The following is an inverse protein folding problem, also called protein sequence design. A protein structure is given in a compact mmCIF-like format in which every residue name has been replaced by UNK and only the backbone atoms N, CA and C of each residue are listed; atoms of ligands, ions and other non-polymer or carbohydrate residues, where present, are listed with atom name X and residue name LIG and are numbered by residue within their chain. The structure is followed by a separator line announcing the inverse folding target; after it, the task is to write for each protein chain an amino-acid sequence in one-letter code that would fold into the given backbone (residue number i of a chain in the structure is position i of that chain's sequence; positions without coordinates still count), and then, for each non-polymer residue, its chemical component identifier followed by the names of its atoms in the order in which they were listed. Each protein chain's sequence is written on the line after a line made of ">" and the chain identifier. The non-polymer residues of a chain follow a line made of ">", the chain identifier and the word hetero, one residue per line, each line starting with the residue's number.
data_IF_079748505322
#
_entry.id   IF_079748505322
#
_cell.length_a   1.000
_cell.length_b   1.000
_cell.length_c   1.000
_cell.angle_alpha   90.00
_cell.angle_beta   90.00
_cell.angle_gamma   90.00
#
_symmetry.space_group_name_H-M   'P 1'
#
loop_
_entity.id
_entity.type
_entity.pdbx_description
1 polymer ?
#
# COMPACT_ATOMS: atom_id res chain seq x y z
N UNK A 1 -3.42 3.97 43.67
CA UNK A 1 -2.76 3.90 42.24
C UNK A 1 -2.66 3.51 41.35
N UNK A 2 -3.47 2.96 41.10
CA UNK A 2 -4.04 2.02 40.13
C UNK A 2 -4.87 2.56 38.83
N UNK A 3 -5.57 3.45 39.04
CA UNK A 3 -6.92 3.80 37.95
C UNK A 3 -6.67 4.37 36.48
N UNK A 4 -5.12 5.45 36.97
CA UNK A 4 -4.68 6.32 35.79
C UNK A 4 -4.27 5.41 35.08
N UNK A 5 -3.23 4.30 35.25
CA UNK A 5 -3.14 3.50 34.39
C UNK A 5 -3.60 2.16 33.82
N UNK A 6 -4.63 1.82 33.97
CA UNK A 6 -5.82 1.15 33.46
C UNK A 6 -6.28 1.82 32.61
N UNK A 7 -6.69 3.50 32.72
CA UNK A 7 -7.09 3.72 31.66
C UNK A 7 -6.04 4.65 30.40
N UNK A 8 -5.07 4.75 30.86
CA UNK A 8 -4.29 4.78 30.18
C UNK A 8 -3.60 4.12 29.01
N UNK A 9 -3.60 2.61 29.49
CA UNK A 9 -3.41 1.31 28.91
C UNK A 9 -4.41 1.31 27.50
N UNK A 10 -5.99 1.09 28.18
CA UNK A 10 -6.91 1.36 27.13
C UNK A 10 -6.52 2.61 25.95
N UNK A 11 -6.52 3.23 26.29
CA UNK A 11 -6.69 4.65 25.79
C UNK A 11 -5.48 4.52 24.01
N UNK A 12 -4.39 3.89 24.67
CA UNK A 12 -2.67 3.62 23.98
C UNK A 12 -3.36 2.59 23.42
N UNK A 13 -3.61 1.37 23.85
CA UNK A 13 -4.19 0.15 22.73
C UNK A 13 -5.59 1.07 21.64
N UNK A 14 -6.30 1.35 21.94
CA UNK A 14 -7.37 1.43 21.26
C UNK A 14 -6.97 2.95 20.03
N UNK A 15 -6.22 3.78 20.63
CA UNK A 15 -4.99 4.97 19.37
C UNK A 15 -3.91 3.66 18.54
N UNK A 16 -3.84 2.29 19.11
CA UNK A 16 -2.78 1.71 17.94
C UNK A 16 -3.44 0.96 17.27
N UNK A 17 -4.78 0.43 17.50
CA UNK A 17 -5.76 0.03 16.60
C UNK A 17 -6.01 0.66 15.47
N UNK A 18 -6.83 2.23 15.81
CA UNK A 18 -7.10 3.29 14.99
C UNK A 18 -5.82 3.13 13.94
N UNK A 19 -4.83 3.31 14.71
CA UNK A 19 -3.61 3.39 13.32
C UNK A 19 -3.01 2.29 12.42
N UNK A 20 -3.66 1.80 13.17
CA UNK A 20 -3.20 0.16 12.25
C UNK A 20 -4.28 0.10 11.05
N UNK A 21 -5.54 0.21 11.69
CA UNK A 21 -6.71 0.14 10.73
C UNK A 21 -6.62 1.14 9.22
N UNK A 22 -6.27 2.28 10.20
CA UNK A 22 -6.07 3.75 9.06
C UNK A 22 -4.93 3.62 7.93
N UNK A 23 -3.57 2.74 8.49
CA UNK A 23 -2.55 2.58 7.50
C UNK A 23 -2.63 1.14 6.87
N UNK A 24 -3.49 0.40 7.32
CA UNK A 24 -4.34 -1.21 6.65
C UNK A 24 -5.07 -0.43 5.23
N UNK A 25 -6.20 0.81 5.72
CA UNK A 25 -6.64 1.36 4.51
C UNK A 25 -6.12 1.49 3.51
N UNK A 26 -4.98 2.83 4.13
CA UNK A 26 -4.38 3.56 2.91
C UNK A 26 -3.96 2.83 2.17
N UNK A 27 -2.93 1.74 2.69
CA UNK A 27 -2.54 0.46 1.90
C UNK A 27 -3.14 -0.31 0.66
N UNK A 28 -4.48 -0.60 1.13
CA UNK A 28 -5.71 -1.43 0.35
C UNK A 28 -5.74 -0.74 -0.73
N UNK A 29 -6.56 0.72 -0.24
CA UNK A 29 -6.90 1.64 -1.27
C UNK A 29 -5.79 2.40 -2.70
N UNK A 30 -4.32 2.56 -2.00
CA UNK A 30 -3.57 2.26 -2.92
C UNK A 30 -2.99 0.86 -3.74
N UNK A 31 -3.22 0.24 -3.24
CA UNK A 31 -3.05 -1.02 -4.20
C UNK A 31 -4.32 -1.14 -4.99
N UNK A 32 -5.62 -1.17 -5.14
CA UNK A 32 -6.24 -0.75 -5.88
C UNK A 32 -6.50 -0.12 -6.76
N UNK A 33 -6.02 0.96 -6.62
CA UNK A 33 -5.75 2.37 -7.52
C UNK A 33 -4.84 1.96 -8.66
N UNK A 34 -3.98 1.32 -7.91
CA UNK A 34 -2.70 0.51 -9.09
C UNK A 34 -3.27 -0.41 -9.96
N UNK A 35 -4.09 -1.28 -9.48
CA UNK A 35 -5.09 -2.59 -10.21
C UNK A 35 -5.65 -1.65 -11.34
N UNK A 36 -6.78 -0.90 -10.69
CA UNK A 36 -7.56 0.21 -11.87
C UNK A 36 -6.49 0.50 -12.71
N UNK A 37 -5.40 1.05 -12.23
CA UNK A 37 -4.38 1.84 -13.59
C UNK A 37 -4.01 0.93 -14.33
N UNK A 38 -3.69 -0.51 -13.65
CA UNK A 38 -3.09 -1.86 -14.61
C UNK A 38 -4.62 -1.95 -16.24
N UNK A 39 -5.49 -2.08 -15.36
CA UNK A 39 -6.64 -2.28 -16.13
C UNK A 39 -7.10 -1.13 -17.42
N UNK A 40 -6.87 -0.17 -16.94
CA UNK A 40 -7.06 1.14 -18.06
C UNK A 40 -6.05 0.82 -19.15
N UNK A 41 -5.18 0.48 -18.85
CA UNK A 41 -3.85 0.17 -20.10
C UNK A 41 -3.35 -0.86 -20.17
N UNK A 42 -4.42 -1.91 -20.85
CA UNK A 42 -4.02 -3.04 -21.87
C UNK A 42 -2.79 -2.89 -22.10
N UNK A 43 -1.53 -3.04 -22.13
CA UNK A 43 -0.39 -3.42 -22.80
C UNK A 43 -0.70 -4.25 -23.99
N UNK A 44 -0.63 -3.62 -25.27
CA UNK A 44 -1.15 -4.69 -26.56
C UNK A 44 0.64 -5.47 -27.31
N UNK A 45 1.11 -4.86 -26.58
CA UNK A 45 2.35 -5.81 -26.73
C UNK A 45 3.11 -6.59 -25.58
N UNK A 46 3.09 -8.00 -25.73
CA UNK A 46 3.31 -8.69 -24.42
C UNK A 46 5.05 -8.78 -24.15
N UNK A 47 5.57 -8.68 -24.95
CA UNK A 47 7.39 -7.59 -24.83
C UNK A 47 7.73 -6.83 -24.65
N UNK A 48 6.93 -5.46 -24.50
CA UNK A 48 6.87 -4.32 -23.76
C UNK A 48 7.50 -4.43 -22.25
N UNK A 49 8.08 -3.41 -22.07
CA UNK A 49 9.01 -3.13 -20.61
C UNK A 49 8.05 -3.05 -19.78
N UNK A 50 6.88 -2.11 -20.32
CA UNK A 50 5.63 -1.75 -19.83
C UNK A 50 4.69 -3.34 -18.99
N UNK A 51 4.45 -4.25 -20.11
CA UNK A 51 3.70 -5.39 -19.81
C UNK A 51 3.94 -6.41 -18.35
N UNK A 52 5.57 -6.28 -18.67
CA UNK A 52 6.76 -7.09 -17.72
C UNK A 52 6.23 -6.23 -16.38
N UNK A 53 6.58 -4.55 -15.99
CA UNK A 53 6.01 -4.51 -15.04
C UNK A 53 5.16 -4.76 -14.61
N UNK A 54 4.06 -3.94 -15.42
CA UNK A 54 2.34 -4.71 -15.15
C UNK A 54 2.17 -5.85 -15.17
N UNK A 55 2.53 -6.74 -14.85
CA UNK A 55 2.78 -9.12 -14.82
C UNK A 55 3.07 -8.79 -13.43
N UNK A 56 3.99 -8.38 -12.66
CA UNK A 56 4.50 -8.11 -11.60
C UNK A 56 3.44 -7.78 -10.80
N UNK A 57 2.34 -7.11 -11.13
CA UNK A 57 1.63 -6.49 -10.13
C UNK A 57 -0.08 -7.21 -9.94
N UNK A 58 0.07 -7.84 -9.01
CA UNK A 58 -0.78 -9.15 -8.30
C UNK A 58 -1.21 -9.17 -7.32
N UNK A 59 -2.37 -9.57 -7.26
CA UNK A 59 -3.17 -9.40 -5.84
C UNK A 59 -2.75 -9.98 -4.74
N UNK A 60 -1.88 -11.48 -5.39
CA UNK A 60 -1.60 -12.12 -4.49
C UNK A 60 0.58 -11.82 -3.73
N UNK A 61 0.58 -10.61 -4.53
CA UNK A 61 2.02 -10.04 -4.20
C UNK A 61 1.80 -8.91 -3.39
N UNK A 62 2.79 -8.49 -2.76
CA UNK A 62 3.06 -7.21 -1.83
C UNK A 62 3.11 -6.07 -2.90
N UNK A 63 2.56 -5.17 -2.62
CA UNK A 63 2.85 -3.92 -3.75
C UNK A 63 4.13 -3.20 -3.73
N UNK A 64 4.89 -3.64 -2.98
CA UNK A 64 5.99 -2.94 -2.71
C UNK A 64 7.05 -3.66 -3.53
N UNK A 65 6.48 -5.35 -4.05
CA UNK A 65 7.30 -6.11 -4.30
C UNK A 65 7.17 -6.02 -5.95
N UNK A 66 6.17 -5.00 -6.65
CA UNK A 66 6.05 -4.92 -7.85
C UNK A 66 7.15 -3.83 -8.28
N UNK A 67 7.62 -4.59 -9.61
CA UNK A 67 8.27 -3.65 -10.20
C UNK A 67 8.19 -2.55 -11.15
N UNK A 68 8.61 -1.07 -11.05
CA UNK A 68 8.19 0.33 -10.63
C UNK A 68 7.61 0.45 -9.75
N UNK A 69 7.31 -0.06 -8.83
CA UNK A 69 6.77 0.36 -7.79
C UNK A 69 7.48 0.75 -6.50
N UNK A 70 7.51 1.42 -6.00
CA UNK A 70 8.81 2.57 -5.25
C UNK A 70 7.73 2.45 -3.61
N UNK A 71 7.74 1.67 -2.81
CA UNK A 71 7.40 2.10 -1.46
C UNK A 71 8.08 2.60 -0.17
N UNK A 72 8.10 3.71 -0.26
CA UNK A 72 8.80 5.06 1.00
C UNK A 72 8.27 3.95 1.89
N UNK A 73 9.45 3.65 3.02
CA UNK A 73 9.36 3.65 4.33
C UNK A 73 8.87 4.98 5.07
N UNK A 74 8.81 6.00 4.85
CA UNK A 74 8.83 7.11 5.17
C UNK A 74 6.97 7.24 4.68
N UNK A 75 5.74 7.28 5.60
CA UNK A 75 4.61 7.19 5.12
C UNK A 75 4.54 8.81 5.02
N UNK A 76 4.17 8.66 3.48
CA UNK A 76 4.63 10.20 2.62
C UNK A 76 5.03 10.68 1.30
N UNK A 77 4.52 9.94 0.36
CA UNK A 77 4.09 10.36 -1.14
C UNK A 77 5.02 8.87 -1.52
N UNK A 78 4.55 8.06 -2.31
CA UNK A 78 5.10 6.62 -2.99
C UNK A 78 4.98 7.68 -4.94
N UNK A 79 6.30 8.30 -4.87
CA UNK A 79 6.77 8.83 -6.28
C UNK A 79 6.46 8.28 -7.21
N UNK A 80 5.60 7.73 -8.06
CA UNK A 80 5.80 6.91 -9.50
C UNK A 80 7.15 7.56 -10.47
N UNK A 81 7.98 6.81 -10.51
CA UNK A 81 8.89 7.39 -11.69
C UNK A 81 8.79 6.42 -12.97
N UNK A 82 7.71 6.70 -13.77
CA UNK A 82 7.73 6.03 -14.95
C UNK A 82 8.59 6.97 -15.82
N UNK A 83 9.61 6.26 -16.08
CA UNK A 83 10.86 6.93 -16.83
C UNK A 83 10.70 5.90 -18.27
#
# INVERSE_FOLDING_TARGET
>A
MMILSQSHSFVTIYVFFLVSHTLASSTTLQRDALLEFKNEFPTPDPNSFYNRSLTSWNTSSDHCSWEGVKCDGKSGGERFLLH
#
